data_IF_853115028976
#
_entry.id   IF_853115028976
#
_cell.length_a   1.000
_cell.length_b   1.000
_cell.length_c   1.000
_cell.angle_alpha   90.00
_cell.angle_beta   90.00
_cell.angle_gamma   90.00
#
_symmetry.space_group_name_H-M   'P 1'
#
loop_
_entity.id
_entity.type
_entity.pdbx_description
1 polymer ?
#
# COMPACT_ATOMS: atom_id res chain seq x y z
N UNK A 1 -14.02 -9.86 16.71
CA UNK A 1 -14.20 -11.31 15.76
C UNK A 1 -14.02 -10.81 14.42
N UNK A 2 -12.82 -11.58 13.78
CA UNK A 2 -12.36 -11.53 12.31
C UNK A 2 -13.44 -11.36 11.34
N UNK A 3 -14.87 -11.68 11.30
CA UNK A 3 -15.37 -11.76 10.29
C UNK A 3 -15.11 -10.75 8.94
N UNK A 4 -14.63 -9.51 8.93
CA UNK A 4 -14.56 -8.53 7.45
C UNK A 4 -13.65 -8.79 6.83
N UNK A 5 -12.37 -10.01 7.25
CA UNK A 5 -11.18 -10.54 6.57
C UNK A 5 -11.61 -11.27 5.67
N UNK A 6 -11.13 -11.71 4.90
CA UNK A 6 -11.20 -13.07 3.80
C UNK A 6 -9.75 -13.14 3.31
N UNK A 7 -9.07 -13.69 2.80
CA UNK A 7 -7.72 -14.31 2.55
C UNK A 7 -8.00 -15.48 1.17
N UNK A 8 -6.76 -14.85 0.41
CA UNK A 8 -6.34 -15.87 -0.49
C UNK A 8 -5.31 -16.31 -0.60
N UNK A 9 -4.54 -17.40 -0.76
CA UNK A 9 -3.29 -17.85 -1.12
C UNK A 9 -2.99 -17.86 -2.76
N UNK A 10 -1.98 -16.89 -3.86
CA UNK A 10 -2.23 -17.26 -5.12
C UNK A 10 -1.08 -18.22 -5.10
N UNK A 11 -0.99 -19.19 -6.20
CA UNK A 11 -0.30 -20.13 -6.60
C UNK A 11 1.32 -19.66 -6.49
N UNK A 12 1.24 -18.43 -7.05
CA UNK A 12 2.78 -18.02 -7.01
C UNK A 12 3.47 -17.60 -5.61
N UNK A 13 2.40 -17.67 -4.67
CA UNK A 13 3.44 -17.32 -3.49
C UNK A 13 2.79 -16.00 -2.91
N UNK A 14 1.96 -15.23 -3.60
CA UNK A 14 1.46 -13.85 -2.92
C UNK A 14 -0.11 -14.33 -1.99
N UNK A 15 -0.21 -13.17 -1.36
CA UNK A 15 -1.73 -13.20 -0.49
C UNK A 15 -2.80 -12.09 -1.19
N UNK A 16 -3.65 -12.78 -1.78
CA UNK A 16 -4.93 -11.60 -1.24
C UNK A 16 -5.64 -11.37 -0.11
N UNK A 17 -5.62 -10.01 0.24
CA UNK A 17 -6.96 -10.03 1.06
C UNK A 17 -7.96 -9.16 1.15
N UNK A 18 -9.01 -9.56 1.01
CA UNK A 18 -10.10 -8.69 0.86
C UNK A 18 -11.03 -8.26 2.01
N UNK A 19 -10.80 -7.05 2.59
CA UNK A 19 -11.23 -6.45 3.48
C UNK A 19 -12.80 -5.83 3.32
N UNK A 20 -13.70 -5.57 4.07
CA UNK A 20 -15.13 -4.77 3.75
C UNK A 20 -14.82 -3.47 3.83
N UNK A 21 -15.15 -2.17 3.14
CA UNK A 21 -14.67 -1.17 2.55
C UNK A 21 -14.84 -0.19 4.09
N UNK A 22 -15.93 -0.40 5.02
CA UNK A 22 -15.88 0.04 6.22
C UNK A 22 -14.45 -0.14 7.01
N UNK A 23 -14.83 -1.46 7.58
CA UNK A 23 -13.55 -2.11 8.03
C UNK A 23 -12.14 -1.60 7.51
N UNK A 24 -11.93 -1.51 6.30
CA UNK A 24 -10.75 -1.07 5.86
C UNK A 24 -10.50 0.09 6.08
N UNK A 25 -11.49 1.12 5.84
CA UNK A 25 -11.37 2.86 6.01
C UNK A 25 -10.55 3.07 7.69
N UNK A 26 -11.35 2.66 8.29
CA UNK A 26 -11.04 2.74 10.23
C UNK A 26 -9.47 2.05 10.24
N UNK A 27 -8.80 1.23 9.33
CA UNK A 27 -7.57 1.21 9.64
C UNK A 27 -6.39 1.94 8.83
N UNK A 28 -6.67 2.27 7.68
CA UNK A 28 -5.76 3.13 7.37
C UNK A 28 -5.59 4.04 7.83
N UNK A 29 -3.84 4.20 7.79
CA UNK A 29 -3.69 5.90 7.83
C UNK A 29 -4.10 6.93 7.09
N UNK A 30 -4.67 6.63 6.08
CA UNK A 30 -5.01 7.97 5.07
C UNK A 30 -7.00 7.56 4.66
N UNK A 31 -7.10 8.73 4.08
CA UNK A 31 -8.00 8.61 3.34
C UNK A 31 -8.75 7.56 2.61
N UNK A 32 -9.67 7.16 2.46
CA UNK A 32 -10.07 6.21 1.39
C UNK A 32 -10.73 7.45 1.07
N UNK A 33 -10.75 7.15 -0.50
CA UNK A 33 -11.28 8.32 -1.78
C UNK A 33 -12.18 7.22 -2.59
N UNK A 34 -13.24 7.98 -2.20
CA UNK A 34 -14.25 6.69 -3.36
C UNK A 34 -14.56 7.04 -4.38
N UNK A 35 -13.36 7.83 -5.46
CA UNK A 35 -13.05 7.71 -6.78
C UNK A 35 -11.69 7.34 -6.99
N UNK A 36 -11.11 5.98 -6.80
CA UNK A 36 -9.88 5.77 -7.62
C UNK A 36 -9.05 5.05 -6.52
N UNK A 37 -9.73 4.72 -4.95
CA UNK A 37 -9.25 3.78 -4.03
C UNK A 37 -9.63 2.74 -3.84
N UNK A 38 -9.62 2.05 -4.85
CA UNK A 38 -10.60 0.59 -4.71
C UNK A 38 -9.56 -0.78 -3.93
N UNK A 39 -8.30 -0.57 -4.34
CA UNK A 39 -7.17 -1.63 -3.77
C UNK A 39 -6.10 -0.57 -3.32
N UNK A 40 -5.84 -1.52 -2.10
CA UNK A 40 -4.27 -1.14 -1.81
C UNK A 40 -2.97 -2.53 -2.21
N UNK A 41 -2.00 -1.75 -2.75
CA UNK A 41 -0.95 -2.89 -3.06
C UNK A 41 0.29 -2.97 -1.91
N UNK A 42 0.32 -4.02 -1.05
CA UNK A 42 1.42 -3.78 -0.57
C UNK A 42 3.03 -4.68 -1.09
N UNK A 43 3.55 -3.92 -1.48
CA UNK A 43 4.89 -4.35 -2.13
C UNK A 43 5.91 -4.58 -1.06
N UNK A 44 7.13 -5.62 -0.94
CA UNK A 44 7.36 -5.85 -0.13
C UNK A 44 8.89 -5.12 -0.96
N UNK A 45 9.98 -4.43 -0.06
CA UNK A 45 10.84 -3.64 -0.97
C UNK A 45 12.21 -4.70 -0.35
N UNK A 46 13.56 -4.57 -1.09
CA UNK A 46 14.44 -5.79 0.09
C UNK A 46 15.13 -4.75 0.65
N UNK A 47 15.09 -3.39 0.47
CA UNK A 47 16.47 -2.70 1.19
C UNK A 47 15.80 -0.43 1.65
N UNK A 48 15.84 -0.25 2.31
CA UNK A 48 16.15 1.14 2.47
C UNK A 48 16.28 1.83 1.13
N UNK A 49 17.54 1.45 0.55
CA UNK A 49 18.11 2.53 -0.61
C UNK A 49 16.58 2.12 -1.62
N UNK A 50 16.14 0.81 -1.46
CA UNK A 50 15.49 0.67 -2.72
C UNK A 50 14.08 1.18 -2.40
N UNK A 51 13.09 1.55 -1.36
CA UNK A 51 12.37 2.33 -1.15
C UNK A 51 12.53 3.65 -1.54
N UNK A 52 13.80 3.97 -1.24
CA UNK A 52 14.03 5.96 -1.89
C UNK A 52 14.20 5.48 -3.29
N UNK A 53 14.84 4.95 -4.05
CA UNK A 53 14.88 4.61 -5.69
C UNK A 53 13.73 4.35 -5.89
N UNK A 54 12.50 3.93 -5.72
CA UNK A 54 11.34 3.74 -6.18
C UNK A 54 10.53 5.25 -5.82
N UNK A 55 10.47 5.59 -4.75
CA UNK A 55 9.91 7.07 -4.76
C UNK A 55 10.65 8.10 -5.73
N UNK A 56 11.43 8.21 -5.96
CA UNK A 56 12.64 8.69 -6.57
C UNK A 56 11.87 8.59 -8.35
N UNK A 57 11.62 7.41 -8.78
CA UNK A 57 10.89 6.78 -9.53
C UNK A 57 9.64 7.54 -10.17
N UNK A 58 8.97 7.19 -8.78
CA UNK A 58 7.24 7.38 -8.82
C UNK A 58 7.41 9.03 -9.41
N UNK A 59 7.85 10.19 -8.73
CA UNK A 59 7.94 11.38 -8.94
C UNK A 59 7.84 11.62 -10.29
N UNK A 60 9.28 11.22 -10.71
CA UNK A 60 9.76 11.53 -12.37
C UNK A 60 8.83 11.07 -13.04
N UNK A 61 7.62 9.89 -12.58
CA UNK A 61 6.73 9.74 -13.73
C UNK A 61 5.48 10.05 -13.19
N UNK A 62 5.00 11.31 -12.95
CA UNK A 62 4.09 12.05 -12.54
C UNK A 62 2.96 11.19 -10.97
N UNK A 63 3.76 10.32 -10.35
CA UNK A 63 3.26 9.57 -9.43
C UNK A 63 3.01 10.17 -8.35
N UNK A 64 2.12 10.59 -7.53
CA UNK A 64 2.19 11.47 -6.36
C UNK A 64 2.14 10.52 -4.92
N UNK A 65 3.74 11.12 -4.00
CA UNK A 65 2.96 10.63 -2.89
C UNK A 65 2.86 11.03 -2.23
N UNK A 66 1.98 10.12 -1.17
CA UNK A 66 1.09 9.96 -0.19
C UNK A 66 1.74 9.84 1.31
N UNK A 67 2.52 9.24 1.46
CA UNK A 67 3.58 8.68 3.07
C UNK A 67 5.07 8.95 1.99
N UNK A 68 5.90 9.85 2.63
CA UNK A 68 6.90 10.26 2.73
C UNK A 68 7.95 8.90 3.01
N UNK A 69 9.02 8.66 2.86
CA UNK A 69 9.98 7.22 2.95
C UNK A 69 10.33 7.39 4.93
N UNK A 70 9.71 6.65 5.55
CA UNK A 70 9.48 6.82 7.11
C UNK A 70 10.04 5.57 7.78
N UNK A 71 10.32 5.29 9.27
CA UNK A 71 10.11 4.36 10.14
C UNK A 71 8.69 4.60 10.96
N UNK A 72 7.57 3.33 9.94
CA UNK A 72 6.52 3.76 11.19
C UNK A 72 5.74 2.01 11.19
N UNK A 73 4.81 2.34 12.44
CA UNK A 73 4.32 1.10 12.61
C UNK A 73 4.88 -0.40 12.21
N UNK A 74 6.51 -0.30 12.91
CA UNK A 74 7.63 -1.07 12.70
C UNK A 74 8.06 -2.17 11.78
N UNK A 75 7.83 -1.38 10.54
CA UNK A 75 8.42 -1.64 9.08
C UNK A 75 9.35 -0.14 8.33
N UNK A 76 9.73 -0.35 7.97
CA UNK A 76 10.37 0.97 7.14
C UNK A 76 9.43 1.26 5.69
N UNK A 77 9.05 2.00 5.28
CA UNK A 77 8.42 1.96 4.29
C UNK A 77 8.24 3.09 3.37
N UNK A 78 7.10 3.50 2.17
CA UNK A 78 6.78 4.72 2.04
C UNK A 78 5.43 4.47 1.26
N UNK A 79 4.27 5.46 0.69
CA UNK A 79 2.90 5.39 -0.48
C UNK A 79 2.76 5.92 -0.90
N UNK A 80 2.48 5.69 -2.58
CA UNK A 80 2.47 6.30 -3.38
C UNK A 80 0.66 6.43 -3.81
N UNK A 81 0.32 7.02 -4.97
CA UNK A 81 -0.52 6.90 -5.87
C UNK A 81 -0.20 6.34 -7.26
N UNK A 82 -1.01 5.90 -8.05
CA UNK A 82 -1.09 6.07 -9.06
C UNK A 82 -2.39 6.43 -10.16
N UNK A 83 -2.44 5.68 -10.88
CA UNK A 83 -3.66 5.84 -11.94
C UNK A 83 -5.16 5.05 -11.14
N UNK A 84 -4.65 4.13 -10.51
CA UNK A 84 -5.41 2.84 -10.06
C UNK A 84 -5.73 2.38 -8.76
N UNK A 85 -5.26 3.37 -8.01
CA UNK A 85 -5.33 3.26 -6.22
C UNK A 85 -3.93 3.34 -5.51
N UNK A 86 -3.81 2.95 -4.30
CA UNK A 86 -2.83 3.30 -3.61
C UNK A 86 -1.72 1.77 -3.37
N UNK A 87 -0.51 2.39 -3.49
CA UNK A 87 0.54 1.56 -3.42
C UNK A 87 1.21 2.04 -2.02
N UNK A 88 1.28 0.51 -1.09
CA UNK A 88 2.40 0.82 0.40
C UNK A 88 3.69 0.01 -0.06
N UNK A 89 4.85 0.26 0.33
CA UNK A 89 5.85 -0.34 0.00
C UNK A 89 6.63 -0.11 1.75
N UNK A 90 6.86 -1.62 2.04
CA UNK A 90 7.51 -1.59 3.35
C UNK A 90 8.43 -2.88 3.11
N UNK A 91 9.31 -2.47 4.19
CA UNK A 91 10.89 -3.69 4.44
C UNK A 91 10.50 -4.74 5.99
#
# INVERSE_FOLDING_TARGET
MFGDIKSATLPEGGNLILVQADSFAQRLPFQVVASGNEVLISLNVASREEVDRIIERVEANGGQITGCPTDARGFYGASFTDLDGIILMRL
#
